data_IF_314533802423
#
_entry.id   IF_314533802423
#
_cell.length_a   1.000
_cell.length_b   1.000
_cell.length_c   1.000
_cell.angle_alpha   90.00
_cell.angle_beta   90.00
_cell.angle_gamma   90.00
#
_symmetry.space_group_name_H-M   'P 1'
#
loop_
_entity.id
_entity.type
_entity.pdbx_description
1 polymer ?
#
# COMPACT_ATOMS: atom_id res chain seq x y z
N UNK A 1 2.53 58.27 16.57
CA UNK A 1 2.86 57.13 16.87
C UNK A 1 2.51 56.17 15.84
N UNK A 2 3.04 55.34 15.70
CA UNK A 2 3.52 54.71 14.14
C UNK A 2 3.02 53.06 14.79
N UNK A 3 2.32 52.66 15.07
CA UNK A 3 2.22 51.19 15.33
C UNK A 3 2.99 50.35 14.68
N UNK A 4 3.80 49.72 14.16
CA UNK A 4 4.82 48.84 13.82
C UNK A 4 3.20 47.08 13.77
N UNK A 5 2.65 47.16 13.19
CA UNK A 5 1.96 45.72 13.06
C UNK A 5 3.05 44.94 12.47
N UNK A 6 3.52 43.60 13.36
CA UNK A 6 4.89 42.51 13.24
C UNK A 6 3.79 41.22 12.82
N UNK A 7 3.48 41.66 11.22
CA UNK A 7 3.22 40.38 10.76
C UNK A 7 3.85 38.77 10.94
N UNK A 8 3.30 38.26 12.02
CA UNK A 8 3.83 36.82 11.90
C UNK A 8 3.16 36.01 11.07
N UNK A 9 4.46 35.77 9.81
CA UNK A 9 4.32 34.64 8.86
C UNK A 9 4.04 33.56 9.55
N UNK A 10 3.44 32.87 9.85
CA UNK A 10 2.90 31.48 9.78
C UNK A 10 3.51 30.67 8.68
N UNK A 11 4.85 30.38 8.89
CA UNK A 11 4.95 29.38 7.50
C UNK A 11 4.31 28.37 8.17
N UNK A 12 3.26 28.19 6.84
CA UNK A 12 2.54 26.69 7.16
C UNK A 12 3.61 25.64 6.11
N UNK A 13 3.94 24.91 7.55
CA UNK A 13 4.76 23.34 7.03
C UNK A 13 3.88 23.19 5.41
N UNK A 14 5.50 22.59 4.71
CA UNK A 14 4.15 22.12 3.49
C UNK A 14 3.55 20.86 3.71
N UNK A 15 2.64 20.79 3.42
CA UNK A 15 1.95 19.72 3.80
C UNK A 15 2.09 18.58 2.81
N UNK A 16 2.38 17.54 3.12
CA UNK A 16 2.92 16.58 2.15
C UNK A 16 2.61 15.08 2.89
N UNK A 17 1.72 14.60 1.79
CA UNK A 17 1.00 12.94 2.02
C UNK A 17 2.04 11.82 1.52
N UNK A 18 1.87 11.06 2.03
CA UNK A 18 2.20 10.09 1.57
C UNK A 18 1.85 8.85 1.89
N UNK A 19 1.39 7.61 1.17
CA UNK A 19 0.27 6.44 1.24
C UNK A 19 1.24 5.03 1.30
N UNK A 20 0.26 4.54 1.66
CA UNK A 20 0.83 2.78 1.79
C UNK A 20 -0.34 1.77 1.20
N UNK A 21 -0.24 0.89 0.99
CA UNK A 21 -1.33 0.11 0.31
C UNK A 21 -0.55 -1.11 1.11
N UNK A 22 -1.90 -2.15 1.65
CA UNK A 22 -1.63 -3.25 1.86
C UNK A 22 -2.59 -4.16 0.94
N UNK A 23 -2.60 -5.32 0.68
CA UNK A 23 -3.06 -6.03 0.01
C UNK A 23 -2.98 -7.35 0.71
N UNK A 24 -4.47 -8.10 0.24
CA UNK A 24 -4.73 -9.27 0.90
C UNK A 24 -3.54 -10.40 0.63
N UNK A 25 -3.06 -10.32 -0.71
CA UNK A 25 -2.21 -11.18 -1.27
C UNK A 25 -0.88 -10.88 -1.84
N UNK A 26 0.21 -11.63 -2.27
CA UNK A 26 1.59 -11.02 -3.10
C UNK A 26 1.06 -11.54 -4.59
N UNK A 27 0.97 -12.73 -4.95
CA UNK A 27 0.18 -12.94 -6.30
C UNK A 27 -1.45 -13.43 -6.58
N UNK A 28 -1.52 -12.93 -7.45
CA UNK A 28 -2.95 -13.35 -7.84
C UNK A 28 -3.29 -14.39 -9.38
N UNK A 29 -4.20 -14.48 -9.60
CA UNK A 29 -4.79 -15.03 -10.57
C UNK A 29 -5.76 -14.17 -11.54
N UNK A 30 -5.59 -14.38 -13.24
CA UNK A 30 -6.02 -13.51 -13.73
C UNK A 30 -7.76 -13.46 -13.40
N UNK A 31 -8.39 -12.56 -13.39
CA UNK A 31 -9.79 -12.90 -12.99
C UNK A 31 -10.34 -12.38 -11.64
N UNK A 32 -9.35 -12.31 -10.72
CA UNK A 32 -9.70 -12.46 -9.30
C UNK A 32 -9.47 -10.54 -8.67
N UNK A 33 -9.98 -10.52 -7.49
CA UNK A 33 -10.29 -9.46 -6.95
C UNK A 33 -9.29 -9.72 -6.18
N UNK A 34 -8.41 -8.09 -6.14
CA UNK A 34 -7.16 -7.71 -4.95
C UNK A 34 -7.80 -6.72 -4.34
N UNK A 35 -8.02 -7.20 -3.13
CA UNK A 35 -8.45 -6.79 -2.23
C UNK A 35 -7.42 -5.75 -1.38
N UNK A 36 -7.70 -4.92 -0.88
CA UNK A 36 -6.74 -3.51 -0.41
C UNK A 36 -7.26 -2.34 0.60
N UNK A 37 -6.27 -2.77 1.54
CA UNK A 37 -6.27 -1.09 2.43
C UNK A 37 -5.72 0.05 2.20
N UNK A 38 -6.07 1.40 2.13
CA UNK A 38 -4.99 2.36 1.32
C UNK A 38 -5.32 3.13 2.99
N UNK A 39 -4.09 3.81 3.15
CA UNK A 39 -3.41 4.81 4.21
C UNK A 39 -2.90 5.45 3.59
N UNK A 40 -3.34 6.94 3.84
CA UNK A 40 -2.37 8.24 3.89
C UNK A 40 -2.25 8.73 4.69
N UNK A 41 -1.22 9.31 5.07
CA UNK A 41 -0.29 9.67 6.08
C UNK A 41 0.45 11.17 5.95
N UNK A 42 0.45 12.23 6.48
CA UNK A 42 1.54 13.19 6.75
C UNK A 42 3.38 12.91 6.69
N UNK A 43 4.05 13.39 6.72
CA UNK A 43 5.48 13.05 6.94
C UNK A 43 5.48 12.43 8.45
N UNK A 44 5.06 13.06 9.41
CA UNK A 44 5.29 12.31 10.46
C UNK A 44 4.59 11.05 11.01
N UNK A 45 3.75 10.23 9.79
CA UNK A 45 3.31 9.28 9.63
C UNK A 45 1.83 9.12 10.39
N UNK A 46 1.47 10.36 10.71
CA UNK A 46 -0.15 10.68 11.43
C UNK A 46 -0.99 10.42 10.10
N UNK A 47 -1.73 9.99 10.52
CA UNK A 47 -3.11 9.63 9.62
C UNK A 47 -3.65 11.30 9.05
N UNK A 48 -3.54 11.44 7.57
CA UNK A 48 -3.98 12.19 6.76
C UNK A 48 -5.50 12.79 6.04
N UNK A 49 -6.13 13.60 6.94
CA UNK A 49 -7.67 13.90 5.96
C UNK A 49 -7.47 14.77 4.97
N UNK A 50 -6.86 15.35 4.45
CA UNK A 50 -6.13 15.96 3.27
C UNK A 50 -7.43 15.47 2.23
N UNK A 51 -6.67 14.27 1.49
CA UNK A 51 -7.10 14.00 0.42
C UNK A 51 -8.60 13.24 0.40
N UNK A 52 -9.57 12.51 0.41
CA UNK A 52 -10.94 12.30 0.29
C UNK A 52 -10.65 10.96 -0.79
N UNK A 53 -10.07 11.03 -1.92
CA UNK A 53 -10.08 9.52 -3.12
C UNK A 53 -8.53 9.52 -3.06
N UNK A 54 -8.30 8.00 -2.62
CA UNK A 54 -6.81 7.53 -3.39
C UNK A 54 -7.36 6.73 -4.35
N UNK A 55 -6.17 7.01 -5.52
CA UNK A 55 -6.11 5.93 -6.70
C UNK A 55 -5.09 5.08 -6.80
N UNK A 56 -5.42 4.39 -7.42
CA UNK A 56 -4.74 2.92 -7.65
C UNK A 56 -4.82 2.43 -8.61
N UNK A 57 -3.74 1.91 -9.16
CA UNK A 57 -3.45 1.47 -10.90
C UNK A 57 -2.59 0.60 -11.12
N UNK A 58 -2.93 -1.16 -11.89
CA UNK A 58 -1.89 -1.71 -12.57
C UNK A 58 -1.43 -1.51 -13.66
N UNK A 59 -0.36 -1.46 -13.22
CA UNK A 59 0.82 -0.57 -14.59
C UNK A 59 1.20 -2.20 -15.39
N UNK A 60 1.32 -2.47 -16.75
CA UNK A 60 2.27 -3.36 -16.90
C UNK A 60 3.96 -2.32 -17.36
N UNK A 61 4.47 -3.03 -18.30
CA UNK A 61 5.89 -2.07 -18.67
C UNK A 61 5.32 -0.53 -19.69
N UNK A 62 4.28 -0.78 -19.79
CA UNK A 62 3.76 0.46 -20.90
C UNK A 62 2.31 1.06 -20.19
N UNK A 63 1.62 0.95 -19.79
CA UNK A 63 0.38 1.57 -19.51
C UNK A 63 0.23 0.80 -18.33
N UNK A 64 -1.22 2.05 -17.82
CA UNK A 64 -2.67 1.54 -17.02
C UNK A 64 -3.37 0.15 -17.62
N UNK A 65 -3.39 -0.79 -16.90
CA UNK A 65 -4.16 -1.94 -17.00
C UNK A 65 -5.75 -2.25 -16.48
N UNK A 66 -5.66 -1.31 -15.35
CA UNK A 66 -6.63 -1.09 -14.57
C UNK A 66 -6.76 -0.27 -13.50
N UNK A 67 -7.85 0.32 -12.87
CA UNK A 67 -7.29 1.54 -12.29
C UNK A 67 -8.70 1.51 -11.40
N UNK A 68 -8.75 1.74 -9.84
CA UNK A 68 -9.33 2.02 -9.09
C UNK A 68 -9.63 3.25 -8.40
N UNK A 69 -10.68 3.83 -7.85
CA UNK A 69 -10.75 4.88 -6.79
C UNK A 69 -11.37 4.40 -5.34
N UNK A 70 -10.87 4.60 -4.57
CA UNK A 70 -11.26 4.57 -3.16
C UNK A 70 -11.61 5.68 -2.58
N UNK A 71 -12.25 5.81 -1.79
CA UNK A 71 -13.10 6.96 -0.80
C UNK A 71 -12.13 7.00 0.39
N UNK A 72 -11.93 7.96 0.93
CA UNK A 72 -10.92 8.10 1.69
C UNK A 72 -11.23 8.84 3.44
N UNK A 73 -11.82 7.99 4.24
CA UNK A 73 -12.05 8.61 5.47
C UNK A 73 -11.28 8.72 6.79
N UNK A 74 -10.54 10.23 7.22
CA UNK A 74 -9.51 10.01 7.75
C UNK A 74 -8.14 9.54 7.46
N UNK A 75 -8.42 9.74 6.06
CA UNK A 75 -6.68 9.18 5.86
C UNK A 75 -6.90 7.36 5.45
N UNK A 76 -7.64 6.96 5.88
CA UNK A 76 -8.07 5.19 5.44
C UNK A 76 -9.14 4.98 4.84
N UNK A 77 -8.87 3.80 3.41
CA UNK A 77 -10.31 3.85 2.73
C UNK A 77 -9.59 2.22 2.05
N UNK A 78 -10.95 1.53 2.53
CA UNK A 78 -10.85 0.16 1.86
C UNK A 78 -11.47 -0.20 -0.05
N UNK A 79 -11.35 -1.25 -0.60
CA UNK A 79 -11.54 -1.64 -1.72
C UNK A 79 -10.95 -3.01 -2.33
N UNK A 80 -11.51 -3.12 -3.77
CA UNK A 80 -10.87 -3.65 -4.34
C UNK A 80 -10.55 -3.36 -5.78
N UNK A 81 -9.67 -4.09 -6.94
CA UNK A 81 -9.33 -4.14 -7.68
C UNK A 81 -10.04 -5.49 -8.63
N UNK A 82 -10.53 -5.49 -9.63
CA UNK A 82 -11.33 -6.56 -10.37
C UNK A 82 -9.66 -6.57 -11.10
N UNK A 83 -9.17 -7.37 -11.27
CA UNK A 83 -7.93 -8.22 -12.61
C UNK A 83 -8.90 -8.35 -13.78
N UNK A 84 -8.49 -7.98 -14.59
CA UNK A 84 -9.33 -8.67 -16.07
C UNK A 84 -9.20 -10.22 -16.29
N UNK A 85 -9.92 -11.31 -16.52
CA UNK A 85 -9.18 -12.27 -16.88
C UNK A 85 -8.55 -13.02 -18.23
N UNK A 86 -7.94 -11.90 -18.94
CA UNK A 86 -7.62 -11.68 -20.15
C UNK A 86 -6.20 -11.25 -19.84
N UNK A 87 -5.71 -10.87 -18.61
CA UNK A 87 -4.61 -10.29 -18.19
C UNK A 87 -3.26 -11.29 -18.47
N UNK A 88 -2.66 -11.09 -19.10
CA UNK A 88 -1.42 -12.18 -19.13
C UNK A 88 -0.42 -12.90 -17.97
N UNK A 89 -0.29 -13.80 -17.75
CA UNK A 89 1.00 -14.34 -16.34
C UNK A 89 1.95 -13.17 -16.74
N UNK A 90 2.37 -12.67 -15.48
CA UNK A 90 3.75 -11.68 -15.36
C UNK A 90 3.87 -10.62 -14.67
N UNK A 91 4.51 -10.27 -14.71
CA UNK A 91 4.87 -9.15 -13.16
C UNK A 91 4.30 -7.68 -13.49
N UNK A 92 3.48 -7.21 -12.29
CA UNK A 92 2.87 -6.00 -12.92
C UNK A 92 3.80 -5.02 -11.50
N UNK A 93 3.51 -4.13 -11.59
CA UNK A 93 3.23 -2.83 -10.66
C UNK A 93 1.90 -2.00 -10.23
N UNK A 94 2.15 -2.51 -9.01
CA UNK A 94 0.70 -1.56 -8.61
C UNK A 94 0.84 -0.27 -7.69
N UNK A 95 0.15 0.80 -8.22
CA UNK A 95 0.55 2.19 -7.68
C UNK A 95 -0.32 3.25 -7.45
N UNK A 96 -0.11 3.14 -6.21
CA UNK A 96 -1.09 3.88 -5.06
C UNK A 96 -0.62 5.45 -4.78
N UNK A 97 -1.63 6.52 -5.09
CA UNK A 97 -1.31 7.57 -5.00
C UNK A 97 -2.43 8.51 -4.18
N UNK A 98 -2.36 9.90 -4.30
CA UNK A 98 -3.36 10.73 -4.20
C UNK A 98 -3.50 11.91 -5.07
N UNK A 99 -4.48 12.29 -5.65
CA UNK A 99 -4.33 14.09 -6.36
C UNK A 99 -3.48 14.95 -5.68
N UNK A 100 -3.13 14.94 -4.47
CA UNK A 100 -2.30 15.73 -4.16
C UNK A 100 -0.88 15.48 -3.87
N UNK A 101 -0.46 13.84 -3.94
CA UNK A 101 0.69 14.10 -4.29
C UNK A 101 1.29 14.39 -5.69
N UNK A 102 0.43 14.34 -6.55
CA UNK A 102 0.88 14.73 -7.93
C UNK A 102 1.60 15.69 -8.04
N UNK A 103 1.31 16.50 -7.17
CA UNK A 103 2.20 18.02 -7.11
C UNK A 103 3.82 17.39 -6.82
N UNK A 104 3.85 16.50 -6.11
CA UNK A 104 5.36 16.20 -5.79
C UNK A 104 6.08 15.43 -6.70
N UNK A 105 5.70 15.20 -7.71
CA UNK A 105 5.77 14.31 -8.65
C UNK A 105 5.70 12.25 -8.17
N UNK A 106 5.90 11.40 -9.34
CA UNK A 106 5.47 10.30 -9.65
C UNK A 106 6.64 9.36 -8.82
N UNK A 107 7.78 10.48 -8.47
CA UNK A 107 8.71 9.18 -7.49
C UNK A 107 8.22 9.43 -5.83
N UNK A 108 7.43 9.99 -5.54
CA UNK A 108 6.80 9.71 -4.35
C UNK A 108 5.69 8.78 -4.24
N UNK A 109 5.48 7.96 -5.22
CA UNK A 109 4.11 7.27 -5.23
C UNK A 109 4.60 5.77 -4.47
N UNK A 110 3.68 5.69 -3.83
CA UNK A 110 3.69 4.25 -3.20
C UNK A 110 3.45 3.07 -4.81
N UNK A 111 4.62 2.48 -4.48
CA UNK A 111 4.73 1.30 -5.60
C UNK A 111 5.16 -0.41 -4.76
N UNK A 112 4.33 -1.23 -5.53
CA UNK A 112 4.64 -2.40 -4.84
C UNK A 112 4.28 -3.21 -5.98
N UNK A 113 5.22 -4.43 -6.38
CA UNK A 113 5.32 -4.91 -7.45
C UNK A 113 4.10 -6.58 -7.04
N UNK A 114 3.45 -6.50 -7.94
CA UNK A 114 2.79 -7.49 -8.07
C UNK A 114 2.87 -8.99 -9.59
N UNK A 115 2.60 -9.94 -9.29
CA UNK A 115 2.58 -11.52 -9.95
C UNK A 115 1.15 -11.51 -10.15
N UNK A 116 1.05 -11.61 -11.49
CA UNK A 116 -0.44 -12.50 -12.11
C UNK A 116 -0.11 -13.46 -12.57
N UNK A 117 -0.69 -14.67 -12.72
CA UNK A 117 -0.87 -15.83 -12.97
C UNK A 117 -2.14 -16.31 -13.86
N UNK A 118 -2.21 -16.21 -15.61
CA UNK A 118 -3.09 -16.53 -16.03
C UNK A 118 -3.23 -18.06 -16.72
N UNK A 119 -4.55 -18.50 -15.81
CA UNK A 119 -4.66 -20.05 -16.13
C UNK A 119 -5.63 -20.22 -17.33
N UNK A 120 -5.88 -19.18 -17.70
CA UNK A 120 -6.95 -19.42 -19.04
C UNK A 120 -5.98 -19.44 -20.17
N UNK A 121 -4.94 -19.47 -19.87
CA UNK A 121 -3.62 -19.91 -21.27
C UNK A 121 -2.82 -20.37 -20.95
N UNK A 122 -2.70 -21.55 -21.68
CA UNK A 122 -1.46 -22.31 -21.25
C UNK A 122 -0.14 -21.84 -22.51
N UNK A 123 0.48 -20.69 -21.20
CA UNK A 123 2.05 -20.47 -21.48
C UNK A 123 3.11 -21.23 -21.50
N UNK A 124 3.37 -22.53 -21.85
CA UNK A 124 4.79 -23.23 -20.87
C UNK A 124 6.21 -22.39 -20.78
N UNK A 125 6.15 -20.99 -21.45
CA UNK A 125 7.50 -20.86 -21.40
C UNK A 125 7.51 -19.60 -19.92
N UNK A 126 6.39 -19.35 -19.17
CA UNK A 126 6.22 -18.09 -18.09
C UNK A 126 6.27 -18.57 -16.71
N UNK A 127 6.73 -20.49 -16.23
CA UNK A 127 7.22 -20.33 -15.33
C UNK A 127 9.05 -20.61 -15.10
N UNK A 128 9.33 -19.89 -15.37
CA UNK A 128 10.60 -19.32 -14.83
C UNK A 128 10.52 -18.83 -13.49
N UNK A 129 11.76 -18.90 -12.74
CA UNK A 129 11.64 -18.07 -11.32
C UNK A 129 11.69 -16.66 -11.36
N UNK A 130 11.91 -15.85 -12.22
CA UNK A 130 11.78 -14.67 -12.42
C UNK A 130 9.68 -13.97 -11.71
N UNK A 131 9.11 -15.13 -11.89
CA UNK A 131 7.83 -14.48 -11.51
C UNK A 131 7.20 -13.72 -10.23
N UNK A 132 7.99 -14.97 -8.78
CA UNK A 132 7.84 -14.15 -7.66
C UNK A 132 8.76 -13.05 -7.38
N UNK A 133 8.94 -11.95 -7.43
CA UNK A 133 9.40 -10.82 -6.98
C UNK A 133 10.19 -11.13 -5.28
N UNK A 134 11.64 -11.40 -5.44
CA UNK A 134 12.45 -11.82 -4.18
C UNK A 134 12.23 -11.04 -3.28
N UNK A 135 11.08 -10.80 -2.43
CA UNK A 135 10.73 -9.94 -1.25
C UNK A 135 12.01 -10.34 -0.34
N UNK A 136 12.63 -9.06 -0.73
CA UNK A 136 13.97 -8.78 0.80
C UNK A 136 13.00 -8.23 1.41
N UNK A 137 12.67 -8.91 2.64
CA UNK A 137 12.39 -8.33 3.98
C UNK A 137 13.16 -7.73 4.42
N UNK A 138 13.57 -6.63 4.56
CA UNK A 138 14.46 -5.53 5.37
C UNK A 138 13.90 -5.37 6.44
N UNK A 139 14.30 -6.87 7.49
CA UNK A 139 13.68 -6.27 9.08
C UNK A 139 14.29 -4.91 9.33
N UNK A 140 13.37 -4.02 9.57
CA UNK A 140 13.67 -2.52 10.17
C UNK A 140 13.57 -3.36 11.30
N UNK A 141 14.88 -3.01 11.82
CA UNK A 141 14.95 -3.05 13.50
C UNK A 141 14.49 -2.16 14.12
N UNK A 142 12.87 -1.88 14.92
CA UNK A 142 12.32 -1.01 15.55
C UNK A 142 12.11 -1.94 16.70
N UNK A 143 11.30 -0.20 17.99
CA UNK A 143 10.71 -0.99 19.17
C UNK A 143 9.69 -2.28 19.25
N UNK A 144 8.94 -2.17 17.59
CA UNK A 144 7.99 -3.38 17.80
C UNK A 144 8.57 -4.12 17.44
N UNK A 145 8.42 -5.37 18.23
CA UNK A 145 8.53 -7.03 17.85
C UNK A 145 6.52 -7.83 17.60
N UNK A 146 7.24 -8.75 17.12
CA UNK A 146 6.04 -9.54 16.91
C UNK A 146 6.32 -11.14 17.03
N UNK A 147 5.74 -11.81 17.52
CA UNK A 147 5.70 -12.99 18.12
C UNK A 147 4.50 -14.06 18.77
N UNK A 148 4.72 -15.18 17.56
CA UNK A 148 3.76 -16.20 18.04
C UNK A 148 4.46 -16.31 19.24
N UNK A 149 2.73 -16.99 19.96
CA UNK A 149 2.87 -17.40 21.42
C UNK A 149 3.44 -18.95 21.35
N UNK A 150 3.56 -19.80 19.86
CA UNK A 150 4.48 -21.01 19.58
C UNK A 150 5.03 -21.31 18.31
N UNK A 151 6.08 -21.92 18.41
CA UNK A 151 6.97 -22.22 17.26
C UNK A 151 6.43 -23.46 16.44
N UNK A 152 5.14 -24.36 17.14
CA UNK A 152 4.84 -25.29 16.14
C UNK A 152 2.99 -25.29 16.49
N UNK A 153 2.31 -25.50 16.01
CA UNK A 153 0.73 -26.03 15.38
C UNK A 153 0.34 -26.72 15.22
N UNK A 154 -0.67 -27.68 15.83
CA UNK A 154 -1.50 -28.58 14.98
C UNK A 154 -1.97 -28.45 14.45
N UNK A 155 -2.56 -29.38 13.27
CA UNK A 155 -4.00 -28.62 11.91
C UNK A 155 -4.91 -28.32 12.89
N UNK A 156 -5.51 -27.50 12.53
CA UNK A 156 -6.87 -26.49 13.20
C UNK A 156 -6.91 -25.89 14.74
N UNK A 157 -5.60 -25.65 15.17
CA UNK A 157 -5.42 -25.28 16.28
C UNK A 157 -5.46 -23.60 16.30
N UNK A 158 -5.99 -23.35 17.57
CA UNK A 158 -5.26 -21.31 17.25
C UNK A 158 -4.22 -21.13 17.72
N UNK A 159 -3.92 -20.07 16.83
CA UNK A 159 -2.22 -19.52 17.66
C UNK A 159 -2.94 -18.11 18.00
N UNK A 160 -2.21 -17.58 19.01
CA UNK A 160 -1.29 -15.85 19.91
C UNK A 160 -0.83 -15.44 18.84
N UNK A 161 -0.39 -14.24 18.55
CA UNK A 161 0.51 -13.48 18.12
C UNK A 161 0.57 -12.13 18.72
N UNK A 162 1.63 -11.98 19.39
CA UNK A 162 1.89 -10.56 20.43
C UNK A 162 2.89 -9.71 19.69
N UNK A 163 2.25 -8.50 20.04
CA UNK A 163 2.48 -7.67 19.06
C UNK A 163 3.23 -6.81 20.19
N UNK A 164 4.73 -6.56 20.56
CA UNK A 164 5.09 -5.31 21.62
C UNK A 164 5.65 -3.93 21.16
N UNK A 165 5.71 -3.60 21.93
CA UNK A 165 6.75 -1.98 21.08
C UNK A 165 5.58 -0.92 20.84
N UNK A 166 4.22 -1.36 20.41
CA UNK A 166 4.00 -0.42 19.69
C UNK A 166 3.65 0.84 20.35
N UNK A 167 3.22 2.22 19.74
CA UNK A 167 3.36 3.79 20.51
C UNK A 167 1.95 3.76 21.02
N UNK A 168 1.94 4.68 22.15
CA UNK A 168 1.02 4.54 22.70
C UNK A 168 -0.19 5.60 21.84
N UNK A 169 0.15 6.48 21.13
CA UNK A 169 -0.23 7.01 20.09
C UNK A 169 -1.30 6.13 18.71
N UNK A 170 -0.64 5.05 18.69
CA UNK A 170 -1.22 4.23 17.63
C UNK A 170 -2.77 4.38 16.98
N UNK A 171 -2.46 4.72 15.84
CA UNK A 171 -4.15 5.25 15.03
C UNK A 171 -4.47 4.26 14.25
N UNK A 172 -3.63 3.08 13.74
CA UNK A 172 -3.86 2.53 13.12
C UNK A 172 -2.70 1.21 12.74
N UNK A 173 -3.30 0.05 12.89
CA UNK A 173 -2.58 -0.99 12.96
C UNK A 173 -2.79 -2.28 11.45
N UNK A 174 -2.09 -2.27 10.74
CA UNK A 174 -2.09 -3.37 10.09
C UNK A 174 -1.45 -4.93 9.89
N UNK A 175 -1.48 -5.98 9.68
CA UNK A 175 -1.01 -6.82 9.89
C UNK A 175 -1.15 -8.46 8.92
#
# INVERSE_FOLDING_TARGET
LCLLWAGQTVLAGELRERVYLQTDKQFYLSGELVWMKFIATDLDQRLSDVSKVGYVELLDSASAVVQARLVLEKGVGDGCLQLPSTLPTGNYRLVAYTRYMRNEGEEVFFEKPLAVVNTFVTNETLLTDTLLPAYSFTRREGPVSVSPDRMTYDTRSGGEIRINGLPPDLQTLSV
#
